data_IF_812614661820
#
_entry.id   IF_812614661820
#
_cell.length_a   1.000
_cell.length_b   1.000
_cell.length_c   1.000
_cell.angle_alpha   90.00
_cell.angle_beta   90.00
_cell.angle_gamma   90.00
#
_symmetry.space_group_name_H-M   'P 1'
#
loop_
_entity.id
_entity.type
_entity.pdbx_description
1 polymer ?
#
# COMPACT_ATOMS: atom_id res chain seq x y z
N UNK A 1 8.61 2.53 2.06
CA UNK A 1 8.67 0.92 2.42
C UNK A 1 9.05 0.14 1.19
N UNK A 2 10.69 0.20 1.20
CA UNK A 2 11.02 -0.43 0.31
C UNK A 2 12.02 -1.60 1.31
N UNK A 3 11.90 -3.10 0.77
CA UNK A 3 12.15 -3.98 1.40
C UNK A 3 13.61 -4.68 0.77
N UNK A 4 14.76 -3.52 1.36
CA UNK A 4 16.02 -3.43 0.95
C UNK A 4 16.78 -5.07 1.09
N UNK A 5 15.97 -5.53 1.79
CA UNK A 5 16.56 -7.39 1.77
C UNK A 5 16.21 -8.30 0.32
N UNK A 6 15.09 -7.83 0.18
CA UNK A 6 14.37 -8.97 -1.04
C UNK A 6 15.22 -8.69 -2.34
N UNK A 7 15.05 -9.43 -3.27
CA UNK A 7 15.92 -9.46 -4.51
C UNK A 7 14.57 -8.70 -5.15
N UNK A 8 13.66 -9.04 -5.00
CA UNK A 8 12.46 -8.21 -5.84
C UNK A 8 11.45 -8.09 -4.84
N UNK A 9 10.96 -6.18 -5.15
CA UNK A 9 9.97 -5.65 -4.63
C UNK A 9 8.55 -6.41 -4.83
N UNK A 10 7.93 -6.51 -3.47
CA UNK A 10 6.26 -7.01 -3.50
C UNK A 10 5.40 -6.06 -4.74
N UNK A 11 5.05 -6.91 -5.58
CA UNK A 11 4.13 -6.35 -6.62
C UNK A 11 2.85 -5.97 -5.80
N UNK A 12 1.63 -6.43 -5.25
CA UNK A 12 0.60 -5.83 -4.74
C UNK A 12 0.39 -5.63 -3.52
N UNK A 13 -0.66 -4.96 -3.24
CA UNK A 13 -0.70 -5.18 -1.73
C UNK A 13 -2.48 -4.85 -1.81
N UNK A 14 -3.38 -6.05 -0.79
CA UNK A 14 -4.70 -5.61 -0.48
C UNK A 14 -4.50 -4.95 0.27
N UNK A 15 -5.74 -4.48 0.42
CA UNK A 15 -6.30 -3.08 1.50
C UNK A 15 -7.65 -3.18 1.83
N UNK A 16 -7.72 -3.68 3.03
CA UNK A 16 -9.48 -3.83 3.17
C UNK A 16 -9.87 -2.61 4.60
N UNK A 17 -11.00 -2.26 4.44
CA UNK A 17 -11.63 -1.40 5.47
C UNK A 17 -12.18 -2.46 6.33
N UNK A 18 -11.59 -1.92 7.55
CA UNK A 18 -12.30 -2.41 8.74
C UNK A 18 -13.42 -1.57 9.67
N UNK A 19 -13.27 -0.83 8.85
CA UNK A 19 -14.61 0.65 9.55
C UNK A 19 -14.31 1.17 7.88
N UNK A 20 -15.45 2.09 8.08
CA UNK A 20 -15.81 2.71 6.96
C UNK A 20 -14.61 4.10 7.07
N UNK A 21 -14.63 4.25 5.51
CA UNK A 21 -13.41 4.65 4.99
C UNK A 21 -14.13 6.38 4.60
N UNK A 22 -14.12 7.26 4.61
CA UNK A 22 -14.46 8.50 4.26
C UNK A 22 -13.50 9.61 4.41
N UNK A 23 -14.13 10.62 3.08
CA UNK A 23 -13.26 11.96 3.22
C UNK A 23 -13.19 12.22 4.56
N UNK A 24 -13.94 12.81 5.39
CA UNK A 24 -13.98 13.08 6.51
C UNK A 24 -13.01 12.09 7.55
N UNK A 25 -13.31 11.43 7.30
CA UNK A 25 -12.46 10.51 8.60
C UNK A 25 -11.14 9.73 7.63
N UNK A 26 -10.58 10.44 6.88
CA UNK A 26 -8.95 10.28 6.08
C UNK A 26 -8.83 9.59 4.78
N UNK A 27 -9.85 9.43 4.05
CA UNK A 27 -10.04 7.80 3.11
C UNK A 27 -8.57 8.15 2.71
N UNK A 28 -8.30 6.95 1.89
CA UNK A 28 -7.54 6.99 1.02
C UNK A 28 -7.28 7.80 -0.65
N UNK A 29 -6.09 8.11 -0.83
CA UNK A 29 -5.88 9.22 -2.03
C UNK A 29 -4.95 8.29 -2.50
N UNK A 30 -5.60 8.25 -4.26
CA UNK A 30 -4.59 7.81 -4.89
C UNK A 30 -4.22 8.72 -6.26
N UNK A 31 -2.90 8.14 -6.60
CA UNK A 31 -2.80 8.79 -8.24
C UNK A 31 -2.59 7.64 -9.49
N UNK A 32 -3.62 7.59 -10.17
CA UNK A 32 -3.93 6.49 -10.95
C UNK A 32 -3.23 6.31 -12.34
N UNK A 33 -2.19 5.41 -12.66
CA UNK A 33 -1.56 5.31 -13.17
C UNK A 33 0.47 5.40 -12.82
N UNK A 34 0.06 6.35 -11.87
CA UNK A 34 1.65 6.57 -11.50
C UNK A 34 2.16 5.66 -10.75
N UNK A 35 1.88 4.68 -10.84
CA UNK A 35 2.66 3.20 -10.23
C UNK A 35 3.54 2.44 -11.67
N UNK A 36 3.27 3.18 -13.17
CA UNK A 36 3.94 3.34 -14.03
C UNK A 36 5.81 3.75 -13.87
N UNK A 37 6.04 4.80 -13.20
CA UNK A 37 7.14 6.21 -13.01
C UNK A 37 7.87 4.82 -12.55
N UNK A 38 7.79 3.92 -11.64
CA UNK A 38 8.96 2.67 -10.69
C UNK A 38 9.02 3.49 -9.55
N UNK A 39 10.01 2.87 -9.12
CA UNK A 39 10.51 3.16 -7.35
C UNK A 39 11.14 4.38 -7.35
N UNK A 40 10.58 5.18 -7.05
CA UNK A 40 10.81 6.48 -7.03
C UNK A 40 12.28 7.17 -6.16
N UNK A 41 11.85 6.28 -4.66
CA UNK A 41 12.54 6.83 -3.38
C UNK A 41 13.39 5.13 -3.04
N UNK A 42 14.25 5.46 -2.85
CA UNK A 42 15.01 4.15 -2.55
C UNK A 42 15.34 3.80 -1.19
N UNK A 43 14.83 4.89 -0.14
CA UNK A 43 15.52 5.42 1.07
C UNK A 43 14.51 5.52 1.74
N UNK A 44 13.38 5.71 1.18
CA UNK A 44 12.16 6.76 2.14
C UNK A 44 10.89 6.27 1.91
N UNK A 45 9.99 5.81 2.59
CA UNK A 45 8.37 5.89 1.94
C UNK A 45 7.98 7.06 1.76
N UNK A 46 8.21 8.25 2.43
CA UNK A 46 7.53 9.55 2.30
C UNK A 46 8.67 10.16 1.09
N UNK A 47 7.55 11.45 0.80
CA UNK A 47 8.05 12.49 -0.45
C UNK A 47 8.00 13.82 0.07
N UNK A 48 8.76 14.28 -0.44
CA UNK A 48 9.31 15.70 -0.02
C UNK A 48 8.26 16.73 -0.68
N UNK A 49 7.88 17.63 -0.47
CA UNK A 49 6.72 18.96 -0.48
C UNK A 49 7.28 19.24 -1.77
N UNK A 50 8.52 19.28 -2.44
CA UNK A 50 8.49 19.47 -3.81
C UNK A 50 8.16 18.33 -4.56
N UNK A 51 8.67 17.25 -4.48
CA UNK A 51 7.64 15.88 -4.90
C UNK A 51 6.53 15.95 -5.46
N UNK A 52 6.16 16.23 -4.24
CA UNK A 52 4.64 16.05 -3.90
C UNK A 52 3.62 17.28 -5.17
N UNK A 53 4.38 18.30 -4.75
CA UNK A 53 3.98 19.55 -5.86
C UNK A 53 3.70 18.69 -7.54
N UNK A 54 5.26 18.42 -7.63
CA UNK A 54 5.45 17.94 -8.82
C UNK A 54 4.51 16.73 -9.09
N UNK A 55 3.73 15.58 -8.52
CA UNK A 55 2.77 14.68 -8.38
C UNK A 55 1.48 15.37 -8.81
N UNK A 56 1.21 16.09 -8.28
CA UNK A 56 0.17 17.19 -7.86
C UNK A 56 -0.07 17.40 -9.33
N UNK A 57 0.67 18.16 -9.87
CA UNK A 57 0.77 19.16 -11.12
C UNK A 57 0.28 17.61 -12.46
N UNK A 58 1.07 16.44 -12.11
CA UNK A 58 0.92 15.91 -13.70
C UNK A 58 0.26 14.39 -13.37
N UNK A 59 -0.49 14.27 -12.11
CA UNK A 59 -1.92 13.19 -12.08
C UNK A 59 -2.79 13.68 -11.18
N UNK A 60 -4.28 13.55 -11.57
CA UNK A 60 -5.07 13.69 -11.29
C UNK A 60 -5.06 12.79 -9.76
N UNK A 61 -6.13 13.47 -8.79
CA UNK A 61 -6.17 12.45 -7.45
C UNK A 61 -7.64 11.33 -7.36
N UNK A 62 -7.36 10.58 -6.99
CA UNK A 62 -8.77 9.95 -6.78
C UNK A 62 -9.16 9.64 -5.43
N UNK A 63 -10.28 9.86 -4.65
CA UNK A 63 -10.29 9.96 -3.46
C UNK A 63 -11.10 8.19 -3.25
N UNK A 64 -10.63 7.67 -2.69
CA UNK A 64 -11.02 6.18 -2.57
C UNK A 64 -12.17 5.95 -1.03
N UNK A 65 -13.61 5.52 -1.08
CA UNK A 65 -14.19 5.94 -0.06
C UNK A 65 -14.70 4.22 -0.26
N UNK A 66 -14.55 3.87 1.23
CA UNK A 66 -15.30 2.15 1.01
C UNK A 66 -16.12 2.24 2.15
N UNK A 67 -16.77 1.42 2.11
CA UNK A 67 -17.53 0.42 3.47
C UNK A 67 -16.78 -0.56 3.91
N UNK A 68 -17.44 -0.57 5.39
CA UNK A 68 -16.62 -1.38 5.93
C UNK A 68 -16.73 -2.86 5.48
N UNK A 69 -15.34 -3.46 5.36
CA UNK A 69 -15.30 -4.96 4.76
C UNK A 69 -15.07 -5.09 2.96
N UNK A 70 -15.12 -4.06 2.44
CA UNK A 70 -14.56 -3.52 1.20
C UNK A 70 -13.16 -3.59 1.08
N UNK A 71 -12.58 -4.03 -0.19
CA UNK A 71 -11.26 -3.85 -0.72
C UNK A 71 -10.90 -3.55 -1.73
N UNK A 72 -9.46 -2.82 -1.67
CA UNK A 72 -8.88 -2.62 -2.83
C UNK A 72 -7.42 -3.50 -3.24
N UNK A 73 -7.05 -3.54 -4.37
CA UNK A 73 -6.23 -4.13 -4.61
C UNK A 73 -5.05 -3.22 -5.66
N UNK A 74 -3.82 -2.48 -4.73
CA UNK A 74 -3.46 -1.39 -4.65
C UNK A 74 -1.85 -1.94 -6.02
N UNK A 75 -1.04 -1.27 -6.83
CA UNK A 75 0.30 -1.67 -7.03
C UNK A 75 0.79 -1.30 -6.16
N UNK A 76 1.88 -1.71 -5.41
CA UNK A 76 3.14 -1.24 -4.40
C UNK A 76 3.84 -0.27 -4.84
N UNK A 77 3.92 0.23 -6.47
CA UNK A 77 4.20 1.95 -6.59
C UNK A 77 3.63 2.38 -7.05
N UNK A 78 2.40 2.26 -6.72
CA UNK A 78 0.70 3.19 -7.19
C UNK A 78 1.07 4.34 -5.69
N UNK A 79 1.13 5.45 -6.06
CA UNK A 79 1.37 6.52 -5.18
C UNK A 79 -0.15 6.75 -4.54
N UNK A 80 -0.12 6.91 -2.72
CA UNK A 80 -1.10 6.86 -2.43
C UNK A 80 -0.85 7.41 -0.68
N UNK A 81 -2.13 8.17 -0.46
CA UNK A 81 -2.21 8.76 0.91
C UNK A 81 -3.16 8.80 1.30
N UNK A 82 -3.20 8.91 3.05
CA UNK A 82 -4.56 9.18 3.76
C UNK A 82 -4.98 10.46 3.66
N UNK A 83 -5.92 11.15 3.68
CA UNK A 83 -6.54 12.15 4.27
C UNK A 83 -6.35 12.28 6.33
N UNK A 84 -6.13 13.14 6.73
CA UNK A 84 -6.55 13.74 7.72
C UNK A 84 -7.59 13.11 8.70
N UNK A 85 -8.04 12.27 9.56
CA UNK A 85 -9.10 12.18 10.34
C UNK A 85 -9.38 13.04 11.54
N UNK A 86 -10.72 13.64 10.54
CA UNK A 86 -11.14 14.94 11.73
C UNK A 86 -12.65 14.35 12.50
N UNK A 87 -12.82 13.07 12.55
CA UNK A 87 -14.07 12.40 12.94
C UNK A 87 -13.64 12.12 14.17
N UNK A 88 -14.71 11.72 15.24
CA UNK A 88 -14.40 11.31 15.93
C UNK A 88 -14.58 9.48 16.44
N UNK A 89 -14.49 9.11 15.26
CA UNK A 89 -14.68 7.56 14.62
C UNK A 89 -13.40 7.28 14.47
N UNK A 90 -12.76 6.07 14.57
CA UNK A 90 -11.49 5.28 14.03
C UNK A 90 -11.90 4.96 12.66
N UNK A 91 -10.48 4.96 11.74
CA UNK A 91 -10.71 4.22 10.38
C UNK A 91 -10.10 3.27 10.37
N UNK A 92 -9.87 2.11 11.04
CA UNK A 92 -9.08 0.72 10.80
C UNK A 92 -9.38 0.01 9.56
N UNK A 93 -8.15 -0.69 9.21
CA UNK A 93 -8.03 -1.30 8.12
C UNK A 93 -6.61 -2.36 8.02
N UNK A 94 -6.89 -3.16 7.06
CA UNK A 94 -5.83 -4.11 7.26
C UNK A 94 -5.28 -4.58 5.98
N UNK A 95 -3.81 -4.59 5.83
CA UNK A 95 -3.23 -4.71 4.71
C UNK A 95 -2.63 -6.06 5.01
N UNK A 96 -2.17 -6.70 3.51
CA UNK A 96 -1.54 -7.94 3.14
C UNK A 96 -0.87 -7.21 1.81
N UNK A 97 0.60 -7.40 1.59
CA UNK A 97 1.47 -7.27 0.49
C UNK A 97 1.90 -8.56 0.00
N UNK A 98 1.29 -8.82 -1.43
CA UNK A 98 1.72 -10.11 -1.41
C UNK A 98 3.04 -9.98 -2.51
N UNK A 99 3.65 -11.03 -2.48
CA UNK A 99 5.46 -11.19 -3.46
C UNK A 99 5.12 -11.98 -4.40
N UNK A 100 6.18 -12.26 -5.11
CA UNK A 100 6.54 -12.92 -5.94
C UNK A 100 6.64 -14.09 -5.02
N UNK A 101 6.86 -15.68 -5.80
CA UNK A 101 7.25 -16.73 -4.94
C UNK A 101 8.50 -17.06 -5.03
N UNK A 102 8.77 -16.89 -5.96
CA UNK A 102 10.52 -16.58 -6.14
C UNK A 102 11.24 -15.82 -5.30
N UNK A 103 10.61 -14.46 -4.30
CA UNK A 103 11.72 -13.68 -4.01
C UNK A 103 11.98 -14.20 -3.24
N UNK A 104 13.67 -14.01 -3.05
CA UNK A 104 14.68 -13.90 -1.64
C UNK A 104 15.21 -13.02 -0.80
N UNK A 105 14.84 -13.53 0.71
CA UNK A 105 15.63 -12.81 1.28
C UNK A 105 16.99 -13.00 1.40
N UNK A 106 18.00 -11.62 1.16
CA UNK A 106 19.12 -11.74 1.36
C UNK A 106 19.73 -12.06 2.78
N UNK A 107 19.09 -11.10 4.27
CA UNK A 107 19.05 -11.52 5.18
C UNK A 107 19.71 -12.61 5.65
N UNK A 108 19.13 -13.86 5.21
CA UNK A 108 18.93 -15.07 6.20
C UNK A 108 18.04 -15.61 7.32
N UNK A 109 16.88 -14.51 6.75
CA UNK A 109 15.80 -14.22 7.92
C UNK A 109 14.87 -15.58 7.55
N UNK A 110 14.73 -16.57 8.40
CA UNK A 110 13.30 -17.79 8.26
C UNK A 110 12.28 -16.73 8.75
N UNK A 111 11.34 -17.43 7.23
CA UNK A 111 9.81 -16.59 7.87
C UNK A 111 8.79 -17.62 8.13
N UNK A 112 7.87 -17.58 9.31
CA UNK A 112 7.21 -18.92 9.58
C UNK A 112 6.13 -18.86 8.16
N UNK A 113 5.97 -20.34 7.97
CA UNK A 113 5.02 -20.96 7.25
C UNK A 113 3.94 -21.32 8.23
N UNK A 114 2.85 -20.45 7.60
CA UNK A 114 1.87 -20.55 8.73
C UNK A 114 1.16 -21.34 7.89
N UNK A 115 0.47 -21.76 6.54
CA UNK A 115 0.50 -22.96 6.06
C UNK A 115 1.42 -23.33 4.49
N UNK A 116 1.46 -24.85 5.43
CA UNK A 116 2.71 -25.84 4.43
C UNK A 116 2.16 -26.41 4.32
N UNK A 117 3.15 -27.71 3.53
CA UNK A 117 2.76 -29.09 3.01
C UNK A 117 2.43 -30.33 4.30
N UNK A 118 0.97 -30.35 4.62
CA UNK A 118 -0.20 -30.79 5.85
C UNK A 118 -1.13 -30.07 5.78
N UNK A 119 -1.59 -28.99 5.03
CA UNK A 119 -2.89 -28.26 5.65
C UNK A 119 -3.75 -28.86 4.54
N UNK A 120 -4.48 -29.86 4.63
CA UNK A 120 -5.40 -30.59 3.55
C UNK A 120 -6.65 -29.33 4.42
N UNK A 121 -7.58 -28.92 3.54
CA UNK A 121 -8.78 -28.53 3.58
C UNK A 121 -10.10 -29.67 3.04
#
# INVERSE_FOLDING_TARGET
DRWNELDRDPRVTIWTALDDSTVENGCMIVLPGSHKLGLINESSAFFTEEQCRDFEARFDSVVLEFRAGESVVLHNWLLHTSGINRSTRPRRAFSVAYMDAATWASNGREFSVIFGDGGES
#
